data_IF_121902660420
#
_entry.id   IF_121902660420
#
_cell.length_a   1.000
_cell.length_b   1.000
_cell.length_c   1.000
_cell.angle_alpha   90.00
_cell.angle_beta   90.00
_cell.angle_gamma   90.00
#
_symmetry.space_group_name_H-M   'P 1'
#
loop_
_entity.id
_entity.type
_entity.pdbx_description
1 polymer ?
#
# COMPACT_ATOMS: atom_id res chain seq x y z
N UNK A 1 12.12 8.92 -9.32
CA UNK A 1 10.29 9.42 -8.83
C UNK A 1 9.28 9.16 -10.60
N UNK A 2 10.04 9.90 -11.86
CA UNK A 2 9.62 10.09 -12.86
C UNK A 2 9.16 8.72 -13.05
N UNK A 3 9.84 7.73 -12.99
CA UNK A 3 9.23 5.80 -13.51
C UNK A 3 7.74 5.83 -12.99
N UNK A 4 7.64 6.10 -11.47
CA UNK A 4 6.39 5.86 -10.66
C UNK A 4 5.03 6.60 -11.13
N UNK A 5 5.51 8.22 -11.39
CA UNK A 5 4.32 8.89 -12.14
C UNK A 5 3.98 8.55 -13.53
N UNK A 6 5.20 8.07 -14.33
CA UNK A 6 4.50 7.39 -15.54
C UNK A 6 3.79 6.11 -15.15
N UNK A 7 4.13 4.76 -14.46
CA UNK A 7 3.44 3.61 -14.22
C UNK A 7 1.53 4.12 -13.67
N UNK A 8 1.98 5.10 -12.70
CA UNK A 8 0.71 5.23 -12.44
C UNK A 8 -0.37 6.24 -13.64
N UNK A 9 0.12 6.85 -14.29
CA UNK A 9 -0.36 7.49 -14.95
C UNK A 9 -1.11 6.28 -16.17
N UNK A 10 0.34 5.62 -16.87
CA UNK A 10 -0.37 4.20 -17.61
C UNK A 10 -1.73 4.19 -16.94
N UNK A 11 -1.62 3.77 -16.02
CA UNK A 11 -2.89 2.28 -15.29
C UNK A 11 -3.37 3.58 -15.23
N UNK A 12 -3.82 5.08 -14.59
CA UNK A 12 -5.20 5.84 -15.05
C UNK A 12 -5.77 6.06 -16.19
N UNK A 13 -4.83 6.18 -17.08
CA UNK A 13 -5.11 5.88 -18.54
C UNK A 13 -5.76 4.68 -19.07
N UNK A 14 -5.21 3.55 -18.90
CA UNK A 14 -6.29 2.43 -18.84
C UNK A 14 -7.96 2.26 -18.02
N UNK A 15 -7.42 2.33 -17.28
CA UNK A 15 -9.20 2.79 -16.28
C UNK A 15 -9.73 4.16 -16.59
N UNK A 16 -9.31 4.77 -17.42
CA UNK A 16 -10.02 6.00 -17.91
C UNK A 16 -10.33 7.21 -16.99
N UNK A 17 -9.42 6.95 -15.88
CA UNK A 17 -9.54 8.05 -14.75
C UNK A 17 -8.31 8.96 -14.27
N UNK A 18 -7.84 9.12 -15.79
CA UNK A 18 -7.13 10.22 -15.61
C UNK A 18 -7.33 11.62 -15.20
N UNK A 19 -8.54 12.19 -14.84
CA UNK A 19 -8.67 13.27 -14.04
C UNK A 19 -8.54 12.87 -12.12
N UNK A 20 -7.96 11.94 -12.04
CA UNK A 20 -8.03 11.54 -10.12
C UNK A 20 -6.28 12.06 -10.27
N UNK A 21 -5.41 11.77 -11.49
CA UNK A 21 -3.98 12.24 -11.57
C UNK A 21 -3.99 13.73 -11.00
N UNK A 22 -4.74 14.37 -11.15
CA UNK A 22 -4.15 15.88 -10.52
C UNK A 22 -4.06 15.82 -9.04
N UNK A 23 -5.27 15.29 -8.55
CA UNK A 23 -5.47 14.95 -7.17
C UNK A 23 -4.61 13.98 -6.12
N UNK A 24 -3.34 12.95 -7.03
CA UNK A 24 -2.72 12.64 -6.61
C UNK A 24 -1.33 13.83 -5.49
N UNK A 25 -1.29 13.74 -4.36
CA UNK A 25 -0.61 14.51 -3.70
C UNK A 25 0.79 13.77 -4.15
N UNK A 26 1.98 14.22 -4.71
CA UNK A 26 3.27 13.70 -4.95
C UNK A 26 4.37 14.02 -3.89
N UNK A 27 4.18 14.52 -2.63
CA UNK A 27 4.63 14.92 -2.06
C UNK A 27 5.34 13.93 -1.64
N UNK A 28 6.73 13.64 -0.93
CA UNK A 28 7.27 12.63 -0.44
C UNK A 28 7.56 13.27 0.86
N UNK A 29 7.15 13.21 2.16
CA UNK A 29 7.30 13.22 3.02
C UNK A 29 8.74 12.49 3.77
N UNK A 30 10.13 12.69 3.81
CA UNK A 30 11.04 12.00 4.16
C UNK A 30 10.90 12.15 5.63
N UNK A 31 10.71 11.73 6.49
CA UNK A 31 10.78 11.32 8.27
C UNK A 31 11.86 10.42 8.66
N UNK A 32 13.14 10.82 8.05
CA UNK A 32 14.18 9.52 7.84
C UNK A 32 14.56 9.36 9.43
N UNK A 33 14.61 10.63 10.26
CA UNK A 33 15.09 10.50 11.71
C UNK A 33 14.17 9.89 12.83
N UNK A 34 13.16 9.86 12.50
CA UNK A 34 12.37 9.55 13.33
C UNK A 34 11.82 7.94 12.96
N UNK A 35 11.42 7.63 11.88
CA UNK A 35 11.08 6.56 11.20
C UNK A 35 12.53 5.57 10.96
N UNK A 36 14.00 5.60 10.81
CA UNK A 36 15.15 4.76 10.62
C UNK A 36 15.01 3.75 11.86
N UNK A 37 14.67 2.66 11.49
CA UNK A 37 14.83 1.58 12.37
C UNK A 37 13.11 1.17 13.43
N UNK A 38 12.16 1.71 13.02
CA UNK A 38 10.97 1.71 13.27
C UNK A 38 10.77 0.77 13.27
N UNK A 39 9.73 0.13 14.45
CA UNK A 39 9.33 -0.99 14.51
C UNK A 39 7.86 -0.91 13.86
N UNK A 40 6.87 -2.02 13.50
CA UNK A 40 5.68 -2.28 13.51
C UNK A 40 4.70 -1.58 14.08
N UNK A 41 4.71 -1.50 15.66
CA UNK A 41 3.90 -1.32 16.39
C UNK A 41 4.27 0.39 16.61
N UNK A 42 5.19 1.14 16.40
CA UNK A 42 5.41 2.40 16.31
C UNK A 42 4.86 3.02 15.00
N UNK A 43 4.94 2.25 13.68
CA UNK A 43 4.31 2.77 12.51
C UNK A 43 2.58 2.42 12.76
N UNK A 44 2.12 1.77 13.62
CA UNK A 44 0.77 1.29 13.45
C UNK A 44 0.28 2.69 14.85
N UNK A 45 1.11 2.78 16.15
CA UNK A 45 0.48 4.38 16.75
C UNK A 45 0.57 5.00 16.26
N UNK A 46 1.96 5.45 15.24
CA UNK A 46 1.65 6.91 14.98
C UNK A 46 0.13 7.21 13.47
N UNK A 47 0.01 5.80 12.78
CA UNK A 47 -0.67 6.05 11.75
C UNK A 47 -2.20 6.14 12.91
N UNK A 48 -2.29 5.33 13.89
CA UNK A 48 -3.60 5.56 14.34
C UNK A 48 -3.93 6.90 15.23
N UNK A 49 -2.52 7.59 15.35
CA UNK A 49 -2.95 9.18 15.95
C UNK A 49 -3.19 9.77 15.05
N UNK A 50 -2.66 10.22 13.33
CA UNK A 50 -2.44 10.50 12.41
C UNK A 50 -4.17 10.13 12.09
N UNK A 51 -4.69 9.29 12.21
CA UNK A 51 -6.43 8.86 11.67
C UNK A 51 -7.00 9.52 12.67
N UNK A 52 -7.32 9.65 14.43
CA UNK A 52 -7.53 10.65 14.78
C UNK A 52 -7.44 12.17 14.81
N UNK A 53 -6.64 12.44 14.02
CA UNK A 53 -6.26 13.60 14.26
C UNK A 53 -6.99 14.35 12.81
N UNK A 54 -6.97 12.89 11.73
CA UNK A 54 -7.81 13.88 10.44
C UNK A 54 -9.08 13.41 10.25
N UNK A 55 -9.35 12.74 10.94
CA UNK A 55 -11.07 11.83 10.39
C UNK A 55 -12.27 12.82 11.28
N UNK A 56 -13.01 13.22 10.38
CA UNK A 56 -13.86 13.85 10.67
C UNK A 56 -14.91 12.78 11.39
N UNK A 57 -16.29 12.73 12.44
CA UNK A 57 -16.59 12.00 12.97
C UNK A 57 -17.45 10.78 12.48
N UNK A 58 -18.13 11.80 10.88
CA UNK A 58 -18.54 10.59 9.92
C UNK A 58 -17.47 9.57 9.50
N UNK A 59 -16.49 10.13 9.29
CA UNK A 59 -15.84 8.92 8.59
C UNK A 59 -15.07 7.54 9.17
N UNK A 60 -14.97 7.64 10.28
CA UNK A 60 -14.70 6.80 11.07
C UNK A 60 -15.26 4.94 11.12
N UNK A 61 -16.38 5.22 10.79
CA UNK A 61 -17.56 3.71 10.51
C UNK A 61 -17.85 3.12 8.89
N UNK A 62 -16.20 2.95 8.38
CA UNK A 62 -16.54 2.05 7.21
C UNK A 62 -15.24 2.50 6.41
N UNK A 63 -14.63 3.82 6.13
CA UNK A 63 -14.03 3.44 5.35
C UNK A 63 -12.40 3.08 5.32
N UNK A 64 -12.13 2.09 4.43
CA UNK A 64 -11.01 1.43 4.61
C UNK A 64 -9.53 1.82 4.68
N UNK A 65 -9.58 2.80 4.19
CA UNK A 65 -8.22 4.18 4.38
C UNK A 65 -7.69 3.98 5.58
N UNK A 66 -8.77 3.88 6.80
CA UNK A 66 -8.58 4.02 8.19
C UNK A 66 -8.44 2.98 8.90
N UNK A 67 -8.44 1.56 8.05
CA UNK A 67 -7.95 0.43 8.77
C UNK A 67 -6.55 0.18 8.55
N UNK A 68 -5.62 0.37 7.51
CA UNK A 68 -4.33 -0.04 7.39
C UNK A 68 -3.66 1.30 6.87
N UNK A 69 -2.19 1.01 7.24
CA UNK A 69 -1.40 1.81 6.15
C UNK A 69 -0.66 1.22 5.67
N UNK A 70 0.40 1.44 4.26
CA UNK A 70 1.24 0.99 3.86
C UNK A 70 2.79 1.39 4.61
N UNK A 71 3.31 0.17 4.61
CA UNK A 71 4.66 0.57 5.13
C UNK A 71 5.73 0.08 4.10
N UNK A 72 6.90 1.16 3.31
CA UNK A 72 7.54 0.69 2.55
C UNK A 72 8.48 0.56 3.58
N UNK A 73 9.67 -0.61 3.02
CA UNK A 73 10.85 -1.01 3.45
C UNK A 73 12.02 -0.60 2.43
N UNK A 74 13.32 -1.30 2.65
CA UNK A 74 14.26 -0.86 1.55
C UNK A 74 13.87 -2.48 0.76
N UNK A 75 13.52 -3.85 1.31
CA UNK A 75 13.19 -4.94 0.97
C UNK A 75 11.78 -4.69 0.22
N UNK A 76 10.85 -3.99 0.52
CA UNK A 76 9.50 -3.78 -0.43
C UNK A 76 10.13 -2.92 -1.86
N UNK A 77 11.10 -1.80 -1.98
CA UNK A 77 11.59 -0.83 -2.63
C UNK A 77 12.19 -1.81 -3.71
N UNK A 78 13.16 -2.94 -3.24
CA UNK A 78 14.20 -3.73 -3.96
C UNK A 78 13.28 -4.77 -4.80
N UNK A 79 12.29 -5.47 -4.23
CA UNK A 79 11.03 -6.29 -4.91
C UNK A 79 10.30 -5.41 -5.79
N UNK A 80 10.00 -4.41 -6.08
CA UNK A 80 9.95 -3.53 -6.96
C UNK A 80 10.15 -3.23 -8.09
N UNK A 81 11.60 -2.67 -7.48
CA UNK A 81 12.47 -2.68 -8.67
C UNK A 81 13.04 -3.94 -9.40
N UNK A 82 12.95 -5.10 -8.95
CA UNK A 82 13.34 -6.29 -9.26
C UNK A 82 11.93 -7.42 -10.32
N UNK A 83 11.11 -6.15 -9.52
CA UNK A 83 9.81 -6.97 -10.43
C UNK A 83 9.62 -6.36 -12.09
N UNK A 84 8.42 -6.68 -12.89
CA UNK A 84 8.15 -6.91 -14.02
C UNK A 84 8.08 -5.10 -14.28
N UNK A 85 8.73 -4.52 -15.79
CA UNK A 85 8.64 -3.04 -15.67
C UNK A 85 7.04 -2.37 -15.70
N UNK A 86 6.97 -1.04 -15.78
CA UNK A 86 5.98 -0.35 -15.72
C UNK A 86 4.63 -0.44 -16.67
N UNK A 87 5.34 -1.29 -17.99
CA UNK A 87 4.40 -1.54 -18.57
C UNK A 87 3.66 -2.63 -18.56
N UNK A 88 4.02 -3.63 -17.60
CA UNK A 88 3.50 -4.89 -17.38
C UNK A 88 2.80 -5.16 -16.11
N UNK A 89 1.23 -5.56 -16.00
CA UNK A 89 0.92 -6.18 -15.03
C UNK A 89 1.78 -7.00 -14.06
N UNK A 90 1.78 -6.72 -12.84
CA UNK A 90 2.56 -7.77 -12.09
C UNK A 90 1.88 -9.32 -11.41
N UNK A 91 1.38 -9.91 -12.62
CA UNK A 91 0.55 -10.84 -11.73
C UNK A 91 1.14 -11.39 -10.69
N UNK A 92 2.15 -12.11 -10.33
CA UNK A 92 2.69 -13.12 -9.45
C UNK A 92 3.16 -12.21 -8.35
N UNK A 93 2.68 -11.06 -8.22
CA UNK A 93 3.03 -9.85 -6.89
C UNK A 93 4.54 -10.26 -6.66
N UNK A 94 5.40 -9.77 -7.58
CA UNK A 94 7.10 -9.89 -6.95
C UNK A 94 7.23 -8.44 -6.63
N UNK A 95 6.32 -6.97 -6.91
CA UNK A 95 6.42 -5.90 -6.28
C UNK A 95 5.40 -6.33 -5.01
N UNK A 96 6.17 -5.89 -3.89
CA UNK A 96 5.50 -6.40 -2.48
C UNK A 96 5.80 -5.19 -1.76
N UNK A 97 4.65 -4.54 -0.91
CA UNK A 97 4.80 -3.79 0.65
C UNK A 97 4.34 -4.48 1.44
N UNK A 98 4.39 -3.89 2.49
CA UNK A 98 4.06 -3.94 4.01
C UNK A 98 3.07 -3.13 4.09
N UNK A 99 1.37 -4.02 4.35
CA UNK A 99 0.43 -3.66 5.32
C UNK A 99 0.47 -3.66 6.65
N UNK A 100 0.04 -2.84 7.35
CA UNK A 100 -0.41 -2.58 8.57
C UNK A 100 -1.71 -2.60 9.14
N UNK A 101 -2.06 -3.12 9.75
CA UNK A 101 -3.40 -2.95 10.57
C UNK A 101 -3.60 -1.86 11.49
N UNK A 102 -4.57 -1.74 11.50
CA UNK A 102 -4.61 -0.72 12.99
C UNK A 102 -4.92 -1.49 14.35
N UNK A 103 -5.61 -2.58 14.24
CA UNK A 103 -5.95 -4.10 14.47
C UNK A 103 -4.55 -4.58 14.91
N UNK A 104 -3.85 -4.59 16.86
CA UNK A 104 -3.06 -5.44 16.93
C UNK A 104 -3.28 -6.94 16.54
N UNK A 105 -4.30 -7.32 16.45
CA UNK A 105 -4.68 -9.13 16.48
C UNK A 105 -4.43 -9.27 14.65
N UNK A 106 -4.90 -8.16 14.07
CA UNK A 106 -4.55 -8.77 12.47
C UNK A 106 -2.64 -8.38 11.98
N UNK A 107 -2.38 -7.77 12.85
CA UNK A 107 -0.84 -7.27 12.68
C UNK A 107 -0.53 -6.77 10.92
N UNK A 108 0.43 -7.08 10.75
CA UNK A 108 1.25 -6.68 9.53
C UNK A 108 0.94 -7.97 8.55
N UNK A 109 0.69 -7.80 7.55
CA UNK A 109 0.48 -8.59 6.20
C UNK A 109 1.53 -8.31 4.95
N UNK A 110 2.18 -9.18 3.34
CA UNK A 110 1.94 -8.33 2.44
C UNK A 110 1.47 -8.06 1.08
N UNK A 111 1.32 -6.86 0.51
CA UNK A 111 0.43 -6.83 -0.55
C UNK A 111 1.17 -6.72 -1.97
N UNK A 112 0.62 -7.20 -3.25
CA UNK A 112 1.50 -6.97 -4.19
C UNK A 112 0.95 -5.23 -4.85
N UNK A 113 1.85 -4.38 -5.16
CA UNK A 113 1.47 -3.40 -5.41
C UNK A 113 0.78 -3.08 -6.62
N UNK A 114 0.86 -4.23 -7.81
CA UNK A 114 -0.25 -4.02 -8.27
C UNK A 114 -1.85 -3.89 -8.32
N UNK A 115 -2.33 -4.84 -7.32
CA UNK A 115 -3.43 -4.95 -6.85
C UNK A 115 -4.10 -3.91 -5.58
N UNK A 116 -2.86 -3.18 -5.16
CA UNK A 116 -3.21 -1.83 -4.89
C UNK A 116 -3.84 -1.00 -5.29
N UNK A 117 -2.77 -0.58 -6.79
CA UNK A 117 -3.04 0.48 -7.81
C UNK A 117 -4.01 0.16 -8.70
N UNK A 118 -5.14 0.49 -9.41
CA UNK A 118 -5.27 1.98 -8.81
C UNK A 118 -7.17 1.25 -8.09
N UNK A 119 -6.72 0.14 -7.28
CA UNK A 119 -8.17 -0.47 -7.10
C UNK A 119 -8.24 0.70 -5.38
N UNK A 120 -7.71 1.49 -5.37
CA UNK A 120 -8.13 2.59 -4.36
C UNK A 120 -9.53 3.30 -4.56
N UNK A 121 -10.40 2.77 -5.08
CA UNK A 121 -11.52 3.08 -5.35
C UNK A 121 -12.54 1.77 -4.88
N UNK A 122 -11.99 0.82 -5.74
CA UNK A 122 -12.66 -0.47 -5.54
C UNK A 122 -12.36 -0.94 -4.37
N UNK A 123 -11.37 -0.71 -3.53
CA UNK A 123 -10.91 -1.30 -2.22
C UNK A 123 -12.17 -0.94 -1.07
N UNK A 124 -12.85 0.65 -1.36
CA UNK A 124 -13.88 0.88 -0.84
C UNK A 124 -15.12 0.03 -0.18
N UNK A 125 -15.28 -1.05 -1.12
CA UNK A 125 -16.67 -2.31 -0.87
C UNK A 125 -16.74 -3.03 -0.40
N UNK A 126 -15.20 -3.92 -0.69
CA UNK A 126 -14.49 -5.24 -0.71
C UNK A 126 -14.10 -5.54 0.70
N UNK A 127 -13.29 -4.79 1.24
CA UNK A 127 -12.75 -4.89 2.65
C UNK A 127 -10.82 -5.31 2.03
N UNK A 128 -10.00 -4.94 3.12
CA UNK A 128 -9.13 -5.08 2.99
C UNK A 128 -8.23 -6.98 3.27
N UNK A 129 -8.87 -7.35 4.13
CA UNK A 129 -8.50 -8.89 3.87
C UNK A 129 -8.93 -9.63 2.75
N UNK A 130 -9.35 -9.31 1.33
CA UNK A 130 -9.14 -10.10 0.58
C UNK A 130 -8.11 -9.65 -0.82
N UNK A 131 -7.40 -8.76 -0.11
CA UNK A 131 -6.17 -8.66 -0.80
C UNK A 131 -4.88 -9.34 0.27
N UNK A 132 -4.86 -9.40 1.09
CA UNK A 132 -3.72 -10.25 1.79
C UNK A 132 -3.29 -11.17 0.98
N UNK A 133 -2.09 -11.40 0.86
CA UNK A 133 -1.15 -12.81 0.33
C UNK A 133 -1.26 -14.04 1.33
N UNK A 134 -1.80 -14.77 1.08
CA UNK A 134 -1.90 -16.07 1.94
C UNK A 134 -0.71 -16.54 2.55
N UNK A 135 0.15 -15.77 3.99
CA UNK A 135 1.00 -15.97 4.11
C UNK A 135 1.96 -17.86 3.86
N UNK A 136 1.18 -18.75 3.55
CA UNK A 136 1.70 -19.94 3.57
C UNK A 136 1.82 -20.35 1.82
N UNK A 137 1.50 -19.29 0.96
CA UNK A 137 1.63 -19.18 -0.69
C UNK A 137 3.41 -18.69 -1.23
N UNK A 138 4.30 -18.04 0.03
CA UNK A 138 5.69 -18.11 0.07
C UNK A 138 6.75 -19.01 0.08
N UNK A 139 6.16 -19.68 0.82
CA UNK A 139 7.06 -21.33 1.01
C UNK A 139 7.08 -21.73 -0.04
N UNK A 140 7.95 -21.73 -1.05
CA UNK A 140 8.15 -22.40 -2.08
C UNK A 140 8.94 -23.99 -2.07
N UNK A 141 8.45 -25.32 -1.65
CA UNK A 141 9.08 -26.21 -1.69
C UNK A 141 10.41 -26.18 -2.63
N UNK A 142 11.53 -26.38 -1.68
CA UNK A 142 12.61 -26.71 -2.41
C UNK A 142 12.77 -28.08 -2.69
N UNK A 143 11.70 -28.77 -3.59
CA UNK A 143 12.51 -30.32 -4.02
C UNK A 143 13.29 -30.11 -4.92
#
# INVERSE_FOLDING_TARGET
>A
MEHWKRRTWLNLVDEGATELYAHIDWSVHEDAGTLKNTTEDKVRRRFIQWTKDHIEEEDWLGTPRFQACVSITQDSIQSVLEGPPAEKFDADGEGMVDLISIDEDQGMTFAGVSYLLPGHYSLLEIGWEHIAADPDEGEGKSG
#
